data_IF_856721315201
#
_entry.id   IF_856721315201
#
_cell.length_a   1.000
_cell.length_b   1.000
_cell.length_c   1.000
_cell.angle_alpha   90.00
_cell.angle_beta   90.00
_cell.angle_gamma   90.00
#
_symmetry.space_group_name_H-M   'P 1'
#
loop_
_entity.id
_entity.type
_entity.pdbx_description
1 polymer ?
#
# COMPACT_ATOMS: atom_id res chain seq x y z
N UNK A 1 -8.93 -7.65 -0.49
CA UNK A 1 -9.24 -7.03 -1.23
C UNK A 1 -8.00 -6.56 -2.36
N UNK A 2 -8.71 -6.54 -3.99
CA UNK A 2 -7.68 -6.01 -4.42
C UNK A 2 -7.83 -4.33 -5.10
N UNK A 3 -6.61 -3.38 -4.72
CA UNK A 3 -6.95 -2.30 -4.79
C UNK A 3 -5.92 -1.59 -5.99
N UNK A 4 -6.47 -1.15 -6.73
CA UNK A 4 -6.04 0.04 -7.44
C UNK A 4 -5.99 1.68 -7.28
N UNK A 5 -4.82 2.38 -6.97
CA UNK A 5 -4.96 4.07 -6.57
C UNK A 5 -4.34 4.40 -7.87
N UNK A 6 -4.95 6.26 -7.97
CA UNK A 6 -4.41 6.41 -9.57
C UNK A 6 -3.51 7.70 -8.97
N UNK A 7 -2.52 8.47 -8.80
CA UNK A 7 -2.07 9.27 -8.47
C UNK A 7 -2.80 10.56 -8.90
N UNK A 8 -3.44 11.63 -7.92
CA UNK A 8 -4.30 12.52 -7.64
C UNK A 8 -4.19 13.35 -8.45
N UNK A 9 -2.63 13.97 -9.22
CA UNK A 9 -2.21 14.86 -9.95
C UNK A 9 -1.58 14.33 -11.38
N UNK A 10 -1.17 13.13 -11.49
CA UNK A 10 -0.37 12.18 -12.85
C UNK A 10 -1.10 11.18 -12.66
N UNK A 11 -1.63 11.02 -13.42
CA UNK A 11 -2.27 10.08 -14.12
C UNK A 11 -1.32 9.05 -14.31
N UNK A 12 -0.30 9.10 -14.93
CA UNK A 12 0.52 8.25 -15.47
C UNK A 12 1.03 7.28 -14.61
N UNK A 13 0.98 7.98 -12.94
CA UNK A 13 1.54 6.94 -11.88
C UNK A 13 0.02 6.42 -11.43
N UNK A 14 0.16 4.82 -11.38
CA UNK A 14 -1.00 4.34 -10.51
C UNK A 14 -0.09 3.25 -9.68
N UNK A 15 -0.62 2.66 -8.63
CA UNK A 15 -0.55 1.33 -7.73
C UNK A 15 -1.37 0.19 -7.34
N UNK A 16 -1.22 -0.91 -7.41
CA UNK A 16 -1.84 -2.06 -7.85
C UNK A 16 -1.24 -2.66 -6.36
N UNK A 17 -2.62 -3.42 -5.55
CA UNK A 17 -2.20 -4.03 -4.43
C UNK A 17 -2.55 -5.59 -4.75
N UNK A 18 -1.33 -6.77 -4.77
CA UNK A 18 -1.64 -7.83 -5.12
C UNK A 18 -1.30 -8.85 -3.81
N UNK A 19 -1.72 -10.12 -4.28
CA UNK A 19 -1.58 -10.80 -3.14
C UNK A 19 0.33 -11.29 -3.48
N UNK A 20 0.85 -10.58 -4.68
CA UNK A 20 2.32 -11.03 -4.65
C UNK A 20 2.99 -9.89 -4.27
N UNK A 21 2.29 -8.74 -4.06
CA UNK A 21 3.17 -7.27 -3.40
C UNK A 21 2.40 -6.29 -4.04
N UNK A 22 2.78 -4.96 -3.93
CA UNK A 22 2.57 -4.27 -4.23
C UNK A 22 3.51 -3.55 -5.71
N UNK A 23 2.68 -3.13 -6.64
CA UNK A 23 2.98 -2.64 -8.42
C UNK A 23 3.07 -1.44 -8.51
N UNK A 24 3.97 -0.79 -9.03
CA UNK A 24 3.81 0.77 -9.54
C UNK A 24 4.05 0.83 -11.31
N UNK A 25 3.41 1.68 -11.84
CA UNK A 25 3.41 1.93 -13.48
C UNK A 25 3.91 3.79 -13.29
N UNK A 26 4.89 4.03 -14.02
CA UNK A 26 5.28 5.21 -14.70
C UNK A 26 4.75 5.65 -16.17
N UNK A 27 3.56 4.97 -16.37
CA UNK A 27 3.21 4.85 -18.00
C UNK A 27 1.92 4.08 -18.37
N UNK A 28 0.88 4.92 -17.03
CA UNK A 28 -0.74 4.69 -17.81
C UNK A 28 -0.94 3.26 -17.44
N UNK A 29 0.00 2.02 -17.16
CA UNK A 29 -0.57 0.54 -16.62
C UNK A 29 0.06 -0.07 -18.24
N UNK A 30 1.33 0.25 -19.07
CA UNK A 30 1.80 -0.26 -20.51
C UNK A 30 3.09 -0.77 -19.34
N UNK A 31 3.73 -0.85 -18.53
CA UNK A 31 4.51 -1.72 -17.73
C UNK A 31 4.18 -1.55 -15.94
N UNK A 32 4.64 -2.25 -14.78
CA UNK A 32 4.77 -2.26 -14.28
C UNK A 32 5.79 -3.20 -13.19
N UNK A 33 5.99 -2.22 -12.33
CA UNK A 33 7.46 -2.47 -11.74
C UNK A 33 6.80 -3.41 -10.22
N UNK A 34 6.98 -4.36 -9.49
CA UNK A 34 7.12 -4.70 -8.34
C UNK A 34 8.34 -3.92 -7.16
N UNK A 35 7.24 -2.97 -6.51
CA UNK A 35 7.87 -1.84 -5.47
C UNK A 35 7.63 -2.33 -4.11
N UNK A 36 7.11 -3.45 -3.52
CA UNK A 36 7.44 -4.10 -2.28
C UNK A 36 6.86 -5.73 -2.86
N UNK A 37 7.48 -6.47 -2.56
CA UNK A 37 6.97 -8.03 -2.01
C UNK A 37 6.43 -8.10 -1.19
N UNK A 38 4.81 -9.26 -1.57
CA UNK A 38 4.69 -9.57 -1.04
C UNK A 38 4.70 -10.35 0.67
N UNK A 39 3.94 -10.71 1.24
CA UNK A 39 4.02 -11.77 2.85
C UNK A 39 4.65 -13.02 1.62
N UNK A 40 5.35 -13.48 2.24
CA UNK A 40 5.91 -14.70 1.35
C UNK A 40 5.31 -15.97 2.22
N UNK A 41 4.71 -17.42 2.35
CA UNK A 41 4.30 -18.43 2.78
C UNK A 41 5.36 -18.89 3.37
N UNK A 42 5.57 -18.63 4.55
CA UNK A 42 6.96 -18.86 5.59
C UNK A 42 6.79 -20.18 6.24
N UNK A 43 6.93 -21.45 5.22
CA UNK A 43 6.39 -22.76 6.06
C UNK A 43 5.34 -23.14 6.00
N UNK A 44 4.89 -23.95 5.13
CA UNK A 44 3.56 -24.92 4.88
C UNK A 44 2.52 -25.01 5.50
N UNK A 45 2.37 -23.69 5.66
CA UNK A 45 0.71 -23.41 7.12
C UNK A 45 -0.03 -23.00 5.92
N UNK A 46 -1.18 -23.02 5.87
CA UNK A 46 -2.62 -21.90 5.54
C UNK A 46 -1.85 -20.37 5.96
N UNK A 47 -1.42 -19.47 5.03
CA UNK A 47 -1.29 -18.24 5.31
C UNK A 47 -2.76 -17.40 5.16
N UNK A 48 -2.98 -16.74 6.36
CA UNK A 48 -4.90 -16.64 5.71
C UNK A 48 -4.11 -15.04 5.48
N UNK A 49 -2.98 -14.65 6.24
CA UNK A 49 -2.77 -12.80 6.16
C UNK A 49 -2.01 -12.21 4.65
N UNK A 50 -2.26 -12.90 3.59
CA UNK A 50 -0.87 -12.23 3.03
C UNK A 50 -1.68 -11.33 2.08
N UNK A 51 -2.78 -10.77 2.38
CA UNK A 51 -4.07 -9.71 1.75
C UNK A 51 -3.53 -8.41 2.00
N UNK A 52 -2.93 -7.71 1.14
CA UNK A 52 -3.16 -6.05 1.41
C UNK A 52 -4.84 -5.69 1.79
N UNK A 53 -5.05 -5.04 2.06
CA UNK A 53 -6.18 -4.56 3.31
C UNK A 53 -6.50 -2.96 2.86
N UNK A 54 -5.67 -2.42 2.51
CA UNK A 54 -5.54 -0.91 1.45
C UNK A 54 -4.47 -0.35 1.31
N UNK A 55 -4.71 0.54 0.26
CA UNK A 55 -3.71 1.33 -0.08
C UNK A 55 -4.12 2.64 -0.46
N UNK A 56 -3.81 3.77 -0.24
CA UNK A 56 -4.08 4.96 -0.49
C UNK A 56 -2.78 5.88 -0.50
N UNK A 57 -3.48 7.47 -1.44
CA UNK A 57 -2.47 8.73 -0.88
C UNK A 57 -2.29 9.10 0.30
N UNK A 58 -1.48 10.05 0.55
CA UNK A 58 -1.92 11.03 1.88
C UNK A 58 -2.68 12.51 0.74
N UNK A 59 -3.46 12.73 1.60
CA UNK A 59 -4.72 13.95 0.79
C UNK A 59 -4.37 14.92 0.30
N UNK A 60 -3.20 15.50 0.93
CA UNK A 60 -2.30 16.74 0.66
C UNK A 60 -0.62 16.79 0.34
N UNK A 61 -0.11 15.18 0.24
CA UNK A 61 0.88 15.36 -0.07
C UNK A 61 1.12 13.98 -0.70
N UNK A 62 0.99 13.46 -2.15
CA UNK A 62 0.99 12.40 -3.02
C UNK A 62 2.28 11.59 -2.72
N UNK A 63 3.56 12.11 -2.42
CA UNK A 63 4.65 11.83 -2.18
C UNK A 63 4.46 10.51 -1.28
N UNK A 64 3.64 10.87 0.20
CA UNK A 64 3.58 9.70 1.00
C UNK A 64 2.32 8.58 0.50
N UNK A 65 2.41 7.60 0.49
CA UNK A 65 1.35 5.97 0.18
C UNK A 65 1.55 5.28 1.55
N UNK A 66 0.42 4.66 1.83
CA UNK A 66 -0.24 4.07 2.95
C UNK A 66 -0.57 2.70 2.37
N UNK A 67 0.17 2.00 2.86
CA UNK A 67 -0.35 -0.04 2.30
C UNK A 67 -0.50 -0.64 3.92
N UNK A 68 -1.32 -1.29 3.83
CA UNK A 68 -2.05 -2.33 5.31
C UNK A 68 -2.13 -3.47 4.23
N UNK A 69 -1.70 -4.43 5.14
CA UNK A 69 -1.44 -5.73 5.57
C UNK A 69 -1.33 -6.41 6.47
N UNK A 70 -0.36 -7.14 6.46
CA UNK A 70 0.24 -7.75 8.02
C UNK A 70 1.10 -6.67 9.00
N UNK A 71 1.19 -6.07 7.82
CA UNK A 71 1.98 -4.55 8.36
C UNK A 71 1.59 -3.42 7.83
N UNK A 72 1.91 -2.18 8.69
CA UNK A 72 1.46 -0.71 7.68
C UNK A 72 2.90 -0.21 7.38
N UNK A 73 2.49 0.05 6.06
CA UNK A 73 3.85 0.21 5.05
C UNK A 73 3.66 2.18 5.04
N UNK A 74 4.18 2.45 4.63
CA UNK A 74 5.01 3.89 4.51
C UNK A 74 5.63 3.85 3.14
N UNK A 75 5.09 4.74 2.57
CA UNK A 75 6.42 5.49 1.32
C UNK A 75 6.39 6.60 1.63
N UNK A 76 7.66 7.22 1.28
CA UNK A 76 7.42 9.00 0.91
C UNK A 76 8.18 9.88 -0.48
N UNK A 77 8.23 8.55 -1.35
CA UNK A 77 8.46 8.84 -2.87
C UNK A 77 7.69 8.62 -3.69
N UNK A 78 6.04 8.54 -3.43
CA UNK A 78 4.96 8.10 -4.22
C UNK A 78 4.94 6.82 -4.94
N UNK A 79 5.11 6.11 -3.40
CA UNK A 79 5.12 4.67 -3.67
C UNK A 79 6.19 3.56 -4.64
N UNK A 80 7.61 4.58 -4.53
CA UNK A 80 8.65 3.72 -5.28
C UNK A 80 9.38 2.88 -4.17
N UNK A 81 9.65 3.43 -3.17
CA UNK A 81 10.55 2.73 -1.77
C UNK A 81 9.22 2.85 -0.96
N UNK A 82 9.07 1.55 -0.06
CA UNK A 82 8.32 1.17 1.35
C UNK A 82 9.22 0.80 2.54
N UNK A 83 8.48 1.50 4.18
CA UNK A 83 9.49 1.46 5.08
C UNK A 83 7.90 0.77 5.38
N UNK A 84 8.13 -0.11 6.48
CA UNK A 84 7.15 -1.16 7.43
C UNK A 84 7.23 -0.18 8.36
N UNK A 85 5.97 0.65 8.82
CA UNK A 85 5.97 1.77 9.91
C UNK A 85 5.65 0.42 11.09
N UNK A 86 5.15 -0.76 11.24
CA UNK A 86 4.32 -1.90 12.17
C UNK A 86 5.70 -2.65 12.25
N UNK A 87 6.30 -3.04 13.79
CA UNK A 87 6.94 -4.46 13.75
C UNK A 87 5.73 -5.41 14.08
N UNK A 88 5.94 -6.37 13.96
CA UNK A 88 4.76 -7.98 14.03
C UNK A 88 4.01 -7.54 15.07
N UNK A 89 2.92 -7.59 14.80
CA UNK A 89 1.75 -7.36 15.57
C UNK A 89 0.57 -6.44 15.59
N UNK A 90 0.23 -5.67 15.11
CA UNK A 90 -0.45 -4.99 15.11
C UNK A 90 -1.02 -4.78 13.32
N UNK A 91 -2.32 -5.24 13.23
CA UNK A 91 -3.35 -5.47 12.18
C UNK A 91 -4.05 -3.97 12.49
N UNK A 92 -3.92 -2.92 11.27
CA UNK A 92 -5.06 -1.67 11.83
C UNK A 92 -5.37 -1.84 9.81
N UNK A 93 -6.61 -2.19 10.16
CA UNK A 93 -7.56 -2.03 8.78
C UNK A 93 -7.53 -0.41 8.95
N UNK A 94 -7.58 0.04 7.65
CA UNK A 94 -7.78 1.37 7.04
C UNK A 94 -9.42 2.22 7.59
N UNK A 95 -10.38 1.04 7.54
CA UNK A 95 -11.33 1.47 7.90
C UNK A 95 -11.91 2.67 9.04
N UNK A 96 -10.50 2.21 10.26
CA UNK A 96 -11.05 3.75 10.89
C UNK A 96 -9.98 4.98 10.80
N UNK A 97 -9.11 4.74 10.05
CA UNK A 97 -8.15 5.88 9.20
C UNK A 97 -8.93 6.89 8.26
N UNK A 98 -10.16 6.93 8.24
CA UNK A 98 -10.77 8.74 7.77
C UNK A 98 -10.24 9.48 8.70
N UNK A 99 -9.45 10.53 8.23
CA UNK A 99 -8.72 11.66 8.93
C UNK A 99 -9.62 12.20 9.42
N UNK A 100 -9.51 12.05 10.97
CA UNK A 100 -10.69 12.56 12.01
C UNK A 100 -10.51 14.13 12.15
N UNK A 101 -10.62 15.15 10.96
CA UNK A 101 -10.73 16.69 11.10
C UNK A 101 -11.47 16.65 12.44
N UNK A 102 -10.70 17.83 12.59
CA UNK A 102 -11.07 18.37 14.51
C UNK A 102 -9.57 17.69 15.41
N UNK A 103 -8.66 18.04 15.72
CA UNK A 103 -7.80 18.94 16.72
C UNK A 103 -8.24 20.24 16.76
N UNK A 104 -9.40 21.23 17.55
CA UNK A 104 -9.24 22.44 18.06
C UNK A 104 -7.89 22.85 18.52
#
# INVERSE_FOLDING_TARGET
MRNIIVHPTNDQILLIATSQGIFRTQNRGFSWEQVLVGPAATGGGFVLDTEWRGLEFHPTNPDIVYASGRNIYESVDGGQTWTALTGTGASLDFFEYQFSPYFA
#
